data_IF_475014514335
#
_entry.id   IF_475014514335
#
_cell.length_a   1.000
_cell.length_b   1.000
_cell.length_c   1.000
_cell.angle_alpha   90.00
_cell.angle_beta   90.00
_cell.angle_gamma   90.00
#
_symmetry.space_group_name_H-M   'P 1'
#
loop_
_entity.id
_entity.type
_entity.pdbx_description
1 polymer ?
2 water ?
#
# COMPACT_ATOMS: atom_id res chain seq x y z
N UNK A 2 -14.29 -5.33 12.74
CA UNK A 2 -15.16 -4.18 13.12
C UNK A 2 -15.15 -3.08 12.07
N UNK A 3 -15.91 -3.22 10.99
CA UNK A 3 -15.97 -2.17 9.98
C UNK A 3 -17.36 -1.52 10.02
N UNK A 4 -17.37 -0.20 10.15
CA UNK A 4 -18.62 0.56 10.30
C UNK A 4 -19.29 0.83 8.95
N UNK A 5 -18.53 1.25 7.97
CA UNK A 5 -19.08 1.77 6.73
C UNK A 5 -18.69 0.88 5.58
N UNK A 6 -19.52 0.86 4.54
CA UNK A 6 -19.06 0.49 3.20
C UNK A 6 -18.82 1.74 2.37
N UNK A 7 -18.18 1.54 1.19
CA UNK A 7 -18.08 2.68 0.29
C UNK A 7 -19.46 3.23 -0.07
N UNK A 8 -20.45 2.34 -0.22
CA UNK A 8 -21.83 2.79 -0.41
C UNK A 8 -22.25 3.82 0.64
N UNK A 9 -21.99 3.50 1.91
CA UNK A 9 -22.38 4.39 3.03
C UNK A 9 -21.66 5.72 2.98
N UNK A 10 -20.36 5.70 2.60
CA UNK A 10 -19.62 6.97 2.43
C UNK A 10 -20.30 7.80 1.34
N UNK A 11 -20.55 7.16 0.23
CA UNK A 11 -21.24 7.87 -0.84
C UNK A 11 -22.60 8.42 -0.42
N UNK A 12 -23.42 7.65 0.32
CA UNK A 12 -24.78 8.06 0.70
C UNK A 12 -24.87 9.03 1.89
N UNK A 13 -23.76 9.32 2.53
CA UNK A 13 -23.76 10.14 3.74
C UNK A 13 -24.13 11.57 3.40
N UNK A 14 -25.07 12.13 4.17
CA UNK A 14 -25.52 13.50 3.95
C UNK A 14 -25.26 14.30 5.22
N UNK A 15 -25.20 15.63 5.05
CA UNK A 15 -24.88 16.51 6.16
C UNK A 15 -25.81 17.69 6.17
N UNK A 16 -26.19 18.16 7.36
CA UNK A 16 -26.86 19.44 7.51
C UNK A 16 -25.90 20.58 7.17
N UNK A 17 -26.46 21.77 7.20
CA UNK A 17 -25.72 22.99 6.96
C UNK A 17 -25.73 23.85 8.21
N UNK A 18 -24.69 24.65 8.35
CA UNK A 18 -24.69 25.70 9.38
C UNK A 18 -23.98 26.91 8.80
N UNK A 19 -24.07 28.04 9.51
CA UNK A 19 -23.57 29.29 8.95
C UNK A 19 -22.05 29.27 8.84
N UNK A 20 -21.35 28.77 9.87
CA UNK A 20 -19.90 28.61 9.84
C UNK A 20 -19.52 27.21 9.41
N UNK A 21 -19.99 26.79 8.26
CA UNK A 21 -19.80 25.43 7.83
C UNK A 21 -18.45 25.12 7.16
N UNK A 22 -18.29 23.84 6.76
CA UNK A 22 -17.18 23.39 5.94
C UNK A 22 -17.50 23.49 4.45
N UNK A 23 -16.50 23.90 3.67
CA UNK A 23 -16.65 24.04 2.25
C UNK A 23 -17.12 22.72 1.66
N UNK A 24 -18.27 22.73 1.00
CA UNK A 24 -18.89 21.45 0.63
C UNK A 24 -18.10 20.71 -0.45
N UNK A 25 -17.55 21.46 -1.41
CA UNK A 25 -16.74 20.85 -2.45
C UNK A 25 -15.52 20.16 -1.86
N UNK A 26 -14.83 20.84 -0.94
CA UNK A 26 -13.65 20.24 -0.31
C UNK A 26 -14.02 18.93 0.38
N UNK A 27 -15.13 18.92 1.12
CA UNK A 27 -15.58 17.68 1.78
C UNK A 27 -15.92 16.63 0.73
N UNK A 28 -16.78 16.97 -0.22
CA UNK A 28 -17.21 15.96 -1.18
C UNK A 28 -16.04 15.38 -1.94
N UNK A 29 -15.14 16.25 -2.36
CA UNK A 29 -13.94 15.81 -3.07
C UNK A 29 -13.00 15.00 -2.19
N UNK A 30 -12.93 15.31 -0.91
CA UNK A 30 -12.26 14.42 0.04
C UNK A 30 -12.95 13.05 0.13
N UNK A 31 -14.28 13.04 0.29
CA UNK A 31 -14.93 11.75 0.48
C UNK A 31 -14.87 10.88 -0.79
N UNK A 32 -14.86 11.50 -1.97
CA UNK A 32 -14.65 10.73 -3.18
C UNK A 32 -13.36 9.88 -3.10
N UNK A 33 -12.29 10.41 -2.50
CA UNK A 33 -11.09 9.60 -2.42
C UNK A 33 -11.19 8.57 -1.30
N UNK A 34 -11.84 8.93 -0.18
CA UNK A 34 -12.17 7.97 0.88
C UNK A 34 -12.94 6.75 0.32
N UNK A 35 -13.92 6.98 -0.55
CA UNK A 35 -14.60 5.88 -1.23
C UNK A 35 -13.62 4.98 -1.96
N UNK A 36 -12.65 5.58 -2.67
CA UNK A 36 -11.66 4.79 -3.41
C UNK A 36 -10.87 3.94 -2.46
N UNK A 37 -10.49 4.51 -1.32
CA UNK A 37 -9.76 3.76 -0.29
C UNK A 37 -10.58 2.63 0.32
N UNK A 38 -11.89 2.84 0.60
CA UNK A 38 -12.69 1.70 1.08
C UNK A 38 -12.69 0.57 0.05
N UNK A 39 -12.80 0.89 -1.22
CA UNK A 39 -12.92 -0.17 -2.22
C UNK A 39 -11.58 -0.84 -2.48
N UNK A 40 -10.50 -0.08 -2.39
CA UNK A 40 -9.16 -0.66 -2.48
C UNK A 40 -8.91 -1.64 -1.32
N UNK A 41 -9.16 -1.21 -0.10
CA UNK A 41 -9.07 -2.12 1.04
C UNK A 41 -9.95 -3.39 0.90
N UNK A 42 -11.22 -3.21 0.52
CA UNK A 42 -12.08 -4.38 0.36
C UNK A 42 -11.48 -5.34 -0.67
N UNK A 43 -11.02 -4.80 -1.79
CA UNK A 43 -10.51 -5.73 -2.81
C UNK A 43 -9.21 -6.36 -2.36
N UNK A 44 -8.40 -5.60 -1.62
CA UNK A 44 -7.12 -6.12 -1.13
C UNK A 44 -7.36 -7.23 -0.11
N UNK A 45 -8.28 -7.00 0.85
CA UNK A 45 -8.67 -8.05 1.80
C UNK A 45 -9.21 -9.28 1.06
N UNK A 46 -10.08 -9.05 0.06
CA UNK A 46 -10.61 -10.20 -0.68
C UNK A 46 -9.48 -11.04 -1.24
N UNK A 47 -8.50 -10.38 -1.86
CA UNK A 47 -7.45 -11.14 -2.57
C UNK A 47 -6.51 -11.83 -1.59
N UNK A 48 -6.24 -11.18 -0.45
CA UNK A 48 -5.44 -11.83 0.58
C UNK A 48 -6.14 -13.08 1.16
N UNK A 49 -7.44 -12.97 1.50
CA UNK A 49 -8.16 -14.14 2.01
C UNK A 49 -8.15 -15.27 1.00
N UNK A 50 -8.16 -14.92 -0.30
CA UNK A 50 -8.01 -15.98 -1.29
C UNK A 50 -6.60 -16.59 -1.28
N UNK A 51 -5.55 -15.76 -1.21
CA UNK A 51 -4.21 -16.36 -1.17
C UNK A 51 -4.08 -17.28 0.04
N UNK A 52 -4.59 -16.84 1.19
CA UNK A 52 -4.61 -17.70 2.38
C UNK A 52 -5.39 -19.01 2.13
N UNK A 53 -6.58 -18.95 1.53
CA UNK A 53 -7.31 -20.21 1.31
C UNK A 53 -6.51 -21.15 0.42
N UNK A 54 -5.90 -20.61 -0.64
CA UNK A 54 -5.12 -21.43 -1.56
C UNK A 54 -3.90 -22.03 -0.87
N UNK A 55 -3.18 -21.24 -0.05
CA UNK A 55 -2.03 -21.81 0.67
C UNK A 55 -2.47 -22.95 1.61
N UNK A 56 -3.58 -22.74 2.35
CA UNK A 56 -4.14 -23.81 3.19
C UNK A 56 -4.50 -25.05 2.38
N UNK A 57 -5.09 -24.89 1.19
CA UNK A 57 -5.29 -26.08 0.37
C UNK A 57 -3.96 -26.77 0.08
N UNK A 58 -2.94 -25.99 -0.29
CA UNK A 58 -1.64 -26.54 -0.65
C UNK A 58 -0.92 -27.17 0.55
N UNK A 59 -1.13 -26.65 1.76
CA UNK A 59 -0.51 -27.30 2.91
C UNK A 59 -1.12 -28.69 3.18
N UNK A 60 -2.34 -28.95 2.70
CA UNK A 60 -2.85 -30.34 2.59
C UNK A 60 -2.56 -30.96 1.20
N UNK B 1 -4.61 -0.68 -6.40
CA UNK B 1 -3.76 0.50 -6.28
C UNK B 1 -3.38 0.80 -4.84
N UNK B 2 -2.72 1.92 -4.59
CA UNK B 2 -2.33 2.14 -3.21
C UNK B 2 -3.35 3.03 -2.52
N UNK B 3 -3.33 2.94 -1.21
CA UNK B 3 -4.23 3.68 -0.36
C UNK B 3 -3.86 5.16 -0.44
N UNK B 4 -4.86 6.02 -0.62
CA UNK B 4 -4.62 7.47 -0.72
C UNK B 4 -4.31 8.08 0.66
N UNK B 5 -5.08 7.72 1.68
CA UNK B 5 -5.08 8.34 2.98
C UNK B 5 -4.65 7.35 4.05
N UNK B 6 -3.88 7.81 5.02
CA UNK B 6 -3.68 7.09 6.27
C UNK B 6 -4.82 7.46 7.23
N UNK B 7 -4.95 6.72 8.33
CA UNK B 7 -5.90 7.19 9.32
C UNK B 7 -5.47 8.53 9.90
N UNK B 8 -4.16 8.75 10.01
CA UNK B 8 -3.64 10.06 10.38
C UNK B 8 -4.16 11.14 9.43
N UNK B 9 -4.02 10.93 8.12
CA UNK B 9 -4.44 11.93 7.15
C UNK B 9 -5.91 12.26 7.31
N UNK B 10 -6.76 11.22 7.50
CA UNK B 10 -8.20 11.45 7.72
C UNK B 10 -8.40 12.41 8.87
N UNK B 11 -7.77 12.12 9.98
CA UNK B 11 -7.93 12.96 11.16
C UNK B 11 -7.38 14.39 10.93
N UNK B 12 -6.23 14.53 10.25
CA UNK B 12 -5.62 15.87 10.12
C UNK B 12 -6.28 16.74 9.06
N UNK B 13 -7.22 16.19 8.28
CA UNK B 13 -7.82 16.92 7.18
C UNK B 13 -8.58 18.14 7.67
N UNK B 14 -8.22 19.30 7.19
CA UNK B 14 -8.99 20.47 7.58
C UNK B 14 -9.79 20.91 6.37
N UNK B 15 -10.91 21.54 6.60
CA UNK B 15 -11.73 22.07 5.52
C UNK B 15 -11.87 23.57 5.71
N UNK B 16 -11.96 24.30 4.62
CA UNK B 16 -12.05 25.75 4.69
C UNK B 16 -13.46 26.15 5.09
N UNK B 17 -13.64 27.42 5.44
CA UNK B 17 -14.96 27.83 5.90
C UNK B 17 -15.84 28.16 4.71
N UNK B 18 -17.11 27.82 4.82
CA UNK B 18 -18.07 28.16 3.80
C UNK B 18 -19.36 28.50 4.52
N UNK B 19 -19.93 29.62 4.15
CA UNK B 19 -21.16 30.02 4.78
C UNK B 19 -22.26 29.11 4.29
N UNK B 20 -23.00 28.50 5.21
CA UNK B 20 -23.99 27.46 4.95
C UNK B 20 -23.37 26.21 4.34
N UNK B 21 -22.09 25.97 4.61
CA UNK B 21 -21.49 24.71 4.29
C UNK B 21 -21.95 23.63 5.24
N UNK B 22 -21.29 22.48 5.18
CA UNK B 22 -21.76 21.34 5.96
C UNK B 22 -21.57 21.60 7.45
N UNK B 23 -22.52 21.11 8.24
CA UNK B 23 -22.43 21.13 9.69
C UNK B 23 -21.13 20.46 10.15
N UNK B 24 -20.36 21.21 10.94
CA UNK B 24 -19.01 20.75 11.29
C UNK B 24 -19.08 19.54 12.20
N UNK B 25 -20.01 19.55 13.15
CA UNK B 25 -20.21 18.41 14.04
C UNK B 25 -20.59 17.15 13.25
N UNK B 26 -21.51 17.26 12.29
CA UNK B 26 -21.87 16.06 11.54
C UNK B 26 -20.67 15.50 10.78
N UNK B 27 -19.92 16.35 10.07
CA UNK B 27 -18.75 15.90 9.32
C UNK B 27 -17.71 15.35 10.25
N UNK B 28 -17.47 16.03 11.38
CA UNK B 28 -16.43 15.59 12.29
C UNK B 28 -16.77 14.23 12.89
N UNK B 29 -18.02 14.06 13.34
CA UNK B 29 -18.39 12.78 13.95
C UNK B 29 -18.40 11.67 12.91
N UNK B 30 -18.73 12.02 11.69
CA UNK B 30 -18.69 11.03 10.62
C UNK B 30 -17.27 10.55 10.37
N UNK B 31 -16.33 11.49 10.18
CA UNK B 31 -14.92 11.14 9.94
C UNK B 31 -14.29 10.45 11.14
N UNK B 32 -14.78 10.75 12.36
CA UNK B 32 -14.32 9.99 13.54
C UNK B 32 -14.51 8.49 13.33
N UNK B 33 -15.66 8.08 12.76
CA UNK B 33 -15.93 6.67 12.47
C UNK B 33 -15.14 6.20 11.27
N UNK B 34 -15.00 7.05 10.24
CA UNK B 34 -14.15 6.70 9.10
C UNK B 34 -12.72 6.42 9.56
N UNK B 35 -12.23 7.19 10.52
CA UNK B 35 -10.90 6.91 11.08
C UNK B 35 -10.80 5.49 11.61
N UNK B 36 -11.83 5.06 12.38
CA UNK B 36 -11.84 3.72 12.98
C UNK B 36 -11.77 2.66 11.89
N UNK B 37 -12.48 2.91 10.79
CA UNK B 37 -12.43 2.00 9.65
C UNK B 37 -11.05 1.96 9.03
N UNK B 38 -10.37 3.11 8.89
CA UNK B 38 -9.03 3.02 8.33
C UNK B 38 -8.12 2.22 9.23
N UNK B 39 -8.22 2.44 10.54
CA UNK B 39 -7.35 1.71 11.47
C UNK B 39 -7.62 0.19 11.39
N UNK B 40 -8.89 -0.20 11.31
CA UNK B 40 -9.24 -1.62 11.23
C UNK B 40 -8.67 -2.25 9.98
N UNK B 41 -8.97 -1.64 8.81
CA UNK B 41 -8.47 -2.18 7.56
C UNK B 41 -6.96 -2.23 7.55
N UNK B 42 -6.29 -1.18 8.00
CA UNK B 42 -4.83 -1.23 7.91
C UNK B 42 -4.32 -2.41 8.73
N UNK B 43 -4.94 -2.64 9.87
CA UNK B 43 -4.46 -3.70 10.75
C UNK B 43 -4.84 -5.07 10.19
N UNK B 44 -6.02 -5.14 9.59
CA UNK B 44 -6.44 -6.38 8.97
C UNK B 44 -5.51 -6.77 7.81
N UNK B 45 -5.17 -5.83 6.92
CA UNK B 45 -4.20 -6.16 5.84
C UNK B 45 -2.88 -6.66 6.40
N UNK B 46 -2.34 -6.01 7.45
CA UNK B 46 -1.10 -6.47 8.06
C UNK B 46 -1.20 -7.89 8.57
N UNK B 47 -2.29 -8.22 9.28
CA UNK B 47 -2.39 -9.57 9.85
C UNK B 47 -2.52 -10.62 8.75
N UNK B 48 -3.25 -10.30 7.69
CA UNK B 48 -3.39 -11.22 6.57
C UNK B 48 -2.06 -11.45 5.90
N UNK B 49 -1.30 -10.37 5.66
CA UNK B 49 0.04 -10.56 5.10
C UNK B 49 0.90 -11.38 6.03
N UNK B 50 0.74 -11.17 7.32
CA UNK B 50 1.56 -11.92 8.24
C UNK B 50 1.16 -13.39 8.21
N UNK B 51 -0.14 -13.66 8.05
CA UNK B 51 -0.58 -15.07 7.95
C UNK B 51 -0.04 -15.72 6.68
N UNK B 52 -0.09 -15.01 5.55
CA UNK B 52 0.48 -15.54 4.30
C UNK B 52 1.97 -15.85 4.47
N UNK B 53 2.70 -14.89 5.03
CA UNK B 53 4.14 -15.09 5.22
C UNK B 53 4.42 -16.28 6.10
N UNK B 54 3.62 -16.47 7.17
CA UNK B 54 3.83 -17.65 8.02
C UNK B 54 3.49 -18.95 7.28
N UNK B 55 2.43 -18.92 6.48
CA UNK B 55 2.01 -20.13 5.77
C UNK B 55 3.00 -20.51 4.68
N UNK B 56 3.50 -19.52 3.94
CA UNK B 56 4.55 -19.78 2.95
C UNK B 56 5.79 -20.36 3.60
N UNK B 57 6.20 -19.80 4.74
CA UNK B 57 7.34 -20.34 5.47
C UNK B 57 7.05 -21.75 5.98
N UNK B 58 5.81 -22.03 6.40
CA UNK B 58 5.42 -23.39 6.78
C UNK B 58 5.59 -24.35 5.60
N UNK B 59 4.89 -24.08 4.50
CA UNK B 59 5.06 -24.74 3.20
C UNK B 59 6.54 -25.02 2.86
N UNK B 60 7.42 -24.10 3.22
CA UNK B 60 8.85 -24.40 3.26
C UNK B 60 9.21 -25.10 4.57
N UNK C 1 -2.04 -0.89 2.55
CA UNK C 1 -1.17 -2.04 2.51
C UNK C 1 -1.06 -2.66 1.13
N UNK C 2 -0.89 -1.84 0.08
CA UNK C 2 -0.71 -2.40 -1.26
C UNK C 2 0.72 -2.91 -1.47
N UNK C 3 1.67 -2.47 -0.65
CA UNK C 3 3.04 -3.00 -0.69
C UNK C 3 3.09 -4.33 0.07
N UNK C 4 3.64 -5.36 -0.58
CA UNK C 4 3.68 -6.70 -0.03
C UNK C 4 4.75 -6.82 1.04
N UNK C 5 5.98 -6.44 0.69
CA UNK C 5 7.19 -6.60 1.51
C UNK C 5 7.72 -5.27 2.06
N UNK C 6 8.27 -5.29 3.28
CA UNK C 6 9.20 -4.24 3.70
C UNK C 6 10.62 -4.59 3.27
N UNK C 7 11.54 -3.62 3.39
CA UNK C 7 12.98 -3.93 3.22
C UNK C 7 13.46 -5.00 4.21
N UNK C 8 12.95 -4.94 5.44
CA UNK C 8 13.22 -5.99 6.42
C UNK C 8 12.77 -7.37 5.92
N UNK C 9 11.62 -7.44 5.26
CA UNK C 9 11.20 -8.77 4.80
C UNK C 9 12.15 -9.29 3.76
N UNK C 10 12.63 -8.41 2.87
CA UNK C 10 13.58 -8.86 1.84
C UNK C 10 14.84 -9.40 2.51
N UNK C 11 15.32 -8.66 3.51
CA UNK C 11 16.49 -9.06 4.28
C UNK C 11 16.30 -10.43 4.93
N UNK C 12 15.13 -10.69 5.52
CA UNK C 12 14.83 -11.89 6.28
C UNK C 12 14.48 -13.09 5.43
N UNK C 13 14.31 -12.91 4.13
CA UNK C 13 13.76 -13.96 3.29
C UNK C 13 14.72 -15.14 3.13
N UNK C 14 14.21 -16.34 3.31
CA UNK C 14 15.00 -17.56 3.25
C UNK C 14 14.43 -18.45 2.15
N UNK C 15 15.30 -19.27 1.56
CA UNK C 15 14.90 -20.20 0.53
C UNK C 15 15.39 -21.61 0.88
N UNK C 16 14.58 -22.60 0.54
CA UNK C 16 15.07 -23.97 0.55
C UNK C 16 15.94 -24.21 -0.66
N UNK C 17 16.36 -25.45 -0.80
CA UNK C 17 17.32 -25.86 -1.83
C UNK C 17 16.69 -26.89 -2.74
N UNK C 18 17.30 -27.06 -3.90
CA UNK C 18 16.87 -28.10 -4.80
C UNK C 18 18.09 -28.56 -5.54
N UNK C 19 17.94 -29.60 -6.35
CA UNK C 19 19.13 -30.13 -7.03
C UNK C 19 19.68 -29.13 -8.04
N UNK C 20 18.87 -28.75 -9.04
CA UNK C 20 19.26 -27.76 -10.03
C UNK C 20 18.85 -26.39 -9.53
N UNK C 21 19.56 -25.93 -8.50
CA UNK C 21 19.17 -24.70 -7.81
C UNK C 21 19.73 -23.44 -8.45
N UNK C 22 19.43 -22.29 -7.84
CA UNK C 22 20.07 -21.04 -8.23
C UNK C 22 21.26 -20.79 -7.33
N UNK C 23 22.30 -20.15 -7.91
CA UNK C 23 23.51 -19.81 -7.18
C UNK C 23 23.20 -18.88 -6.00
N UNK C 24 23.61 -19.30 -4.81
CA UNK C 24 23.16 -18.63 -3.60
C UNK C 24 23.77 -17.24 -3.49
N UNK C 25 25.04 -17.10 -3.88
CA UNK C 25 25.75 -15.83 -3.78
C UNK C 25 25.13 -14.81 -4.73
N UNK C 26 24.83 -15.23 -5.96
CA UNK C 26 24.16 -14.36 -6.93
C UNK C 26 22.81 -13.87 -6.43
N UNK C 27 21.95 -14.78 -5.94
CA UNK C 27 20.64 -14.35 -5.44
C UNK C 27 20.81 -13.43 -4.26
N UNK C 28 21.66 -13.84 -3.33
CA UNK C 28 21.85 -13.04 -2.12
C UNK C 28 22.24 -11.63 -2.44
N UNK C 29 23.25 -11.47 -3.31
CA UNK C 29 23.77 -10.14 -3.55
C UNK C 29 22.80 -9.36 -4.41
N UNK C 30 22.00 -10.04 -5.25
CA UNK C 30 20.95 -9.34 -5.97
C UNK C 30 19.93 -8.75 -5.01
N UNK C 31 19.45 -9.58 -4.04
CA UNK C 31 18.48 -9.10 -3.04
C UNK C 31 19.03 -8.00 -2.14
N UNK C 32 20.37 -7.92 -1.96
CA UNK C 32 20.95 -6.81 -1.22
C UNK C 32 20.79 -5.51 -2.00
N UNK C 33 20.68 -5.58 -3.31
CA UNK C 33 20.35 -4.39 -4.06
C UNK C 33 18.85 -4.11 -4.08
N UNK C 34 18.02 -5.16 -4.13
CA UNK C 34 16.58 -4.94 -4.01
C UNK C 34 16.29 -4.28 -2.68
N UNK C 35 16.99 -4.69 -1.63
CA UNK C 35 16.80 -4.08 -0.33
C UNK C 35 17.00 -2.58 -0.42
N UNK C 36 18.05 -2.13 -1.13
CA UNK C 36 18.33 -0.68 -1.24
C UNK C 36 17.23 0.02 -1.98
N UNK C 37 16.70 -0.61 -3.05
CA UNK C 37 15.55 -0.05 -3.76
C UNK C 37 14.32 0.07 -2.87
N UNK C 38 14.03 -0.93 -2.03
CA UNK C 38 12.92 -0.74 -1.11
C UNK C 38 13.17 0.44 -0.17
N UNK C 39 14.38 0.55 0.37
CA UNK C 39 14.63 1.66 1.28
C UNK C 39 14.47 2.99 0.56
N UNK C 40 14.97 3.07 -0.67
CA UNK C 40 14.94 4.30 -1.43
C UNK C 40 13.51 4.71 -1.78
N UNK C 41 12.70 3.71 -2.19
CA UNK C 41 11.31 3.95 -2.54
C UNK C 41 10.51 4.41 -1.30
N UNK C 42 10.72 3.76 -0.16
CA UNK C 42 10.00 4.17 1.03
C UNK C 42 10.35 5.62 1.41
N UNK C 43 11.61 6.00 1.28
CA UNK C 43 12.01 7.36 1.65
C UNK C 43 11.52 8.38 0.62
N UNK C 44 11.45 7.98 -0.66
CA UNK C 44 10.93 8.90 -1.68
C UNK C 44 9.42 9.12 -1.50
N UNK C 45 8.63 8.06 -1.24
CA UNK C 45 7.22 8.26 -0.94
C UNK C 45 7.04 9.19 0.26
N UNK C 46 7.77 8.90 1.34
CA UNK C 46 7.76 9.77 2.52
C UNK C 46 8.13 11.21 2.22
N UNK C 47 9.13 11.47 1.35
CA UNK C 47 9.47 12.87 1.04
C UNK C 47 8.39 13.51 0.16
N UNK C 48 7.91 12.77 -0.82
CA UNK C 48 6.84 13.31 -1.66
C UNK C 48 5.57 13.59 -0.87
N UNK C 49 5.17 12.70 0.06
CA UNK C 49 3.97 12.95 0.84
C UNK C 49 4.14 14.20 1.69
N UNK C 50 5.38 14.49 2.07
CA UNK C 50 5.63 15.70 2.85
C UNK C 50 5.49 16.95 1.99
N UNK C 51 5.99 16.90 0.76
CA UNK C 51 5.82 18.01 -0.16
C UNK C 51 4.34 18.31 -0.40
N UNK C 52 3.53 17.24 -0.56
CA UNK C 52 2.09 17.39 -0.78
C UNK C 52 1.42 18.07 0.39
N UNK C 53 1.72 17.59 1.60
CA UNK C 53 1.19 18.23 2.80
C UNK C 53 1.56 19.71 2.86
N UNK C 54 2.86 20.03 2.77
CA UNK C 54 3.30 21.43 2.78
C UNK C 54 2.56 22.25 1.75
N UNK C 55 2.32 21.66 0.57
CA UNK C 55 1.66 22.39 -0.50
C UNK C 55 0.22 22.71 -0.12
N UNK C 56 -0.45 21.78 0.56
CA UNK C 56 -1.78 22.07 1.07
C UNK C 56 -1.77 23.28 2.02
N UNK C 57 -0.68 23.49 2.77
CA UNK C 57 -0.67 24.63 3.71
C UNK C 57 -0.54 25.96 2.99
N UNK C 58 0.31 26.00 1.98
CA UNK C 58 0.41 27.12 1.06
C UNK C 58 -0.81 27.10 0.13
N UNK D 1 17.24 8.78 -10.43
CA UNK D 1 18.33 7.87 -10.69
C UNK D 1 18.76 7.00 -9.53
N UNK D 2 18.23 7.24 -8.35
CA UNK D 2 18.70 6.51 -7.18
C UNK D 2 18.10 5.08 -7.08
N UNK D 3 17.17 4.71 -7.98
CA UNK D 3 16.63 3.35 -8.02
C UNK D 3 17.55 2.47 -8.87
N UNK D 4 17.95 1.31 -8.35
CA UNK D 4 18.93 0.48 -9.08
C UNK D 4 18.26 -0.24 -10.23
N UNK D 5 17.11 -0.90 -9.97
CA UNK D 5 16.45 -1.87 -10.84
C UNK D 5 15.06 -1.38 -11.27
N UNK D 6 14.63 -1.80 -12.44
CA UNK D 6 13.25 -1.67 -12.88
C UNK D 6 12.47 -2.95 -12.61
N UNK D 7 11.14 -2.84 -12.56
CA UNK D 7 10.36 -4.08 -12.46
C UNK D 7 10.76 -5.06 -13.57
N UNK D 8 11.07 -4.55 -14.76
CA UNK D 8 11.48 -5.44 -15.86
C UNK D 8 12.87 -6.03 -15.61
N UNK D 9 13.78 -5.28 -14.95
CA UNK D 9 15.06 -5.85 -14.54
C UNK D 9 14.87 -7.02 -13.60
N UNK D 10 13.95 -6.87 -12.63
CA UNK D 10 13.70 -7.95 -11.66
C UNK D 10 13.25 -9.20 -12.41
N UNK D 11 12.27 -9.03 -13.31
CA UNK D 11 11.81 -10.18 -14.10
C UNK D 11 12.94 -10.82 -14.93
N UNK D 12 13.77 -10.00 -15.59
CA UNK D 12 14.79 -10.48 -16.51
C UNK D 12 16.01 -11.10 -15.82
N UNK D 13 16.15 -10.91 -14.52
CA UNK D 13 17.30 -11.42 -13.79
C UNK D 13 17.39 -12.92 -13.93
N UNK D 14 18.55 -13.41 -14.37
CA UNK D 14 18.81 -14.83 -14.46
C UNK D 14 19.86 -15.17 -13.41
N UNK D 15 19.72 -16.31 -12.80
CA UNK D 15 20.74 -16.79 -11.89
C UNK D 15 21.39 -18.03 -12.48
N UNK D 16 22.69 -18.17 -12.28
CA UNK D 16 23.37 -19.35 -12.74
C UNK D 16 23.00 -20.55 -11.90
N UNK D 17 23.26 -21.72 -12.46
CA UNK D 17 22.97 -22.98 -11.76
C UNK D 17 23.95 -23.22 -10.62
N UNK D 18 23.40 -23.67 -9.48
CA UNK D 18 24.18 -24.19 -8.37
C UNK D 18 23.56 -25.50 -7.93
N UNK D 19 24.34 -26.59 -7.90
CA UNK D 19 23.84 -27.86 -7.38
C UNK D 19 23.58 -27.70 -5.89
N UNK D 20 22.38 -28.06 -5.45
CA UNK D 20 21.84 -27.83 -4.10
C UNK D 20 21.76 -26.33 -3.77
N UNK D 21 21.64 -25.50 -4.79
CA UNK D 21 21.40 -24.09 -4.62
C UNK D 21 19.95 -23.83 -4.27
N UNK D 22 19.57 -22.55 -4.34
CA UNK D 22 18.23 -22.14 -3.90
C UNK D 22 17.13 -22.72 -4.82
N UNK D 23 15.99 -23.03 -4.22
CA UNK D 23 14.85 -23.59 -4.93
C UNK D 23 14.35 -22.56 -5.91
N UNK D 24 14.31 -22.92 -7.20
CA UNK D 24 13.93 -21.93 -8.22
C UNK D 24 12.49 -21.45 -8.05
N UNK D 25 11.57 -22.37 -7.77
CA UNK D 25 10.17 -21.98 -7.58
C UNK D 25 10.05 -20.97 -6.45
N UNK D 26 10.70 -21.24 -5.32
CA UNK D 26 10.60 -20.26 -4.24
C UNK D 26 11.19 -18.90 -4.64
N UNK D 27 12.35 -18.88 -5.31
CA UNK D 27 12.95 -17.59 -5.62
C UNK D 27 12.10 -16.87 -6.67
N UNK D 28 11.75 -17.58 -7.73
CA UNK D 28 10.94 -17.04 -8.80
C UNK D 28 9.64 -16.41 -8.24
N UNK D 29 8.95 -17.13 -7.37
CA UNK D 29 7.64 -16.65 -6.88
C UNK D 29 7.76 -15.52 -5.86
N UNK D 30 8.83 -15.56 -5.07
CA UNK D 30 9.21 -14.38 -4.30
C UNK D 30 9.46 -13.18 -5.21
N UNK D 31 10.26 -13.36 -6.26
CA UNK D 31 10.57 -12.20 -7.07
C UNK D 31 9.37 -11.73 -7.85
N UNK D 32 8.41 -12.64 -8.15
CA UNK D 32 7.12 -12.22 -8.75
C UNK D 32 6.42 -11.17 -7.87
N UNK D 33 6.47 -11.35 -6.56
CA UNK D 33 5.85 -10.34 -5.71
C UNK D 33 6.72 -9.09 -5.58
N UNK D 34 8.06 -9.24 -5.61
CA UNK D 34 8.96 -8.09 -5.64
C UNK D 34 8.62 -7.24 -6.86
N UNK D 35 8.39 -7.89 -8.00
CA UNK D 35 7.92 -7.20 -9.20
C UNK D 35 6.67 -6.38 -8.91
N UNK D 36 5.69 -6.98 -8.26
CA UNK D 36 4.45 -6.26 -8.01
C UNK D 36 4.72 -5.04 -7.14
N UNK D 37 5.64 -5.14 -6.17
CA UNK D 37 6.03 -4.00 -5.34
C UNK D 37 6.75 -2.89 -6.13
N UNK D 38 7.66 -3.26 -7.03
CA UNK D 38 8.29 -2.24 -7.90
C UNK D 38 7.25 -1.56 -8.76
N UNK D 39 6.28 -2.33 -9.31
CA UNK D 39 5.20 -1.73 -10.09
C UNK D 39 4.34 -0.81 -9.22
N UNK D 40 4.05 -1.22 -7.99
CA UNK D 40 3.22 -0.41 -7.10
C UNK D 40 3.92 0.87 -6.68
N UNK D 41 5.17 0.77 -6.23
CA UNK D 41 5.94 1.94 -5.87
C UNK D 41 6.06 2.89 -7.05
N UNK D 42 6.38 2.38 -8.22
CA UNK D 42 6.52 3.25 -9.39
C UNK D 42 5.19 3.97 -9.73
N UNK D 43 4.06 3.24 -9.68
CA UNK D 43 2.75 3.90 -9.87
C UNK D 43 2.50 4.92 -8.80
N UNK D 44 2.87 4.59 -7.57
CA UNK D 44 2.56 5.46 -6.45
C UNK D 44 3.32 6.78 -6.57
N UNK D 45 4.66 6.71 -6.75
CA UNK D 45 5.54 7.88 -6.96
C UNK D 45 5.01 8.78 -8.09
N UNK D 46 4.72 8.19 -9.25
CA UNK D 46 4.12 8.94 -10.34
C UNK D 46 2.86 9.69 -9.89
N UNK D 47 2.02 9.01 -9.10
CA UNK D 47 0.75 9.58 -8.68
C UNK D 47 0.95 10.71 -7.67
N UNK D 48 1.86 10.52 -6.74
CA UNK D 48 2.27 11.59 -5.85
C UNK D 48 2.91 12.74 -6.64
N UNK D 49 3.74 12.45 -7.64
CA UNK D 49 4.38 13.59 -8.31
C UNK D 49 3.37 14.33 -9.17
N UNK D 50 2.35 13.63 -9.66
CA UNK D 50 1.28 14.35 -10.33
C UNK D 50 0.53 15.27 -9.38
N UNK D 51 0.23 14.78 -8.16
CA UNK D 51 -0.49 15.62 -7.23
C UNK D 51 0.34 16.87 -6.92
N UNK D 52 1.65 16.72 -6.82
CA UNK D 52 2.50 17.86 -6.56
C UNK D 52 2.40 18.88 -7.69
N UNK D 53 2.56 18.44 -8.96
CA UNK D 53 2.36 19.34 -10.10
C UNK D 53 0.98 19.98 -10.08
N UNK D 54 0.00 19.26 -9.55
CA UNK D 54 -1.35 19.81 -9.48
C UNK D 54 -1.45 20.91 -8.44
N UNK D 55 -0.80 20.71 -7.29
CA UNK D 55 -0.99 21.72 -6.26
C UNK D 55 -0.18 22.97 -6.58
N UNK D 56 1.02 22.80 -7.18
CA UNK D 56 1.78 23.93 -7.68
C UNK D 56 1.02 24.69 -8.77
N UNK D 57 0.40 23.97 -9.72
CA UNK D 57 -0.40 24.65 -10.74
C UNK D 57 -1.52 25.45 -10.11
N UNK D 58 -2.03 24.97 -8.99
CA UNK D 58 -3.13 25.61 -8.28
C UNK D 58 -2.62 26.64 -7.28
#
# INVERSE_FOLDING_TARGET
GAIIFSAKDIFEQEFGREVRGYNKVEVDEFLDDVIKDYETYAALVKSLRQEIADLKEELTRK
GAIIFSAKDIFEQEFGREVRGYNKVEVDEFLDDVIKDYETYAALVKSLRQEIADLKEELTRK
GAIIFSAKDIFEQEFGREVRGYNKVEVDEFLDDVIKDYETYAALVKSLRQEIADLKEELTRK
GAIIFSAKDIFEQEFGREVRGYNKVEVDEFLDDVIKDYETYAALVKSLRQEIADLKEELTRK
#
